data_IF_451299720274
#
_entry.id   IF_451299720274
#
_cell.length_a   1.000
_cell.length_b   1.000
_cell.length_c   1.000
_cell.angle_alpha   90.00
_cell.angle_beta   90.00
_cell.angle_gamma   90.00
#
_symmetry.space_group_name_H-M   'P 1'
#
loop_
_entity.id
_entity.type
_entity.pdbx_description
1 polymer ?
#
# COMPACT_ATOMS: atom_id res chain seq x y z
N UNK A 1 7.41 -19.84 12.86
CA UNK A 1 7.42 -18.43 12.55
C UNK A 1 9.03 -18.41 12.85
N UNK A 2 9.27 -19.75 14.19
CA UNK A 2 10.81 -19.62 14.33
C UNK A 2 11.92 -19.89 12.82
N UNK A 3 11.82 -19.99 12.02
CA UNK A 3 12.60 -20.29 11.05
C UNK A 3 12.55 -19.43 9.81
N UNK A 4 11.90 -18.54 10.03
CA UNK A 4 11.59 -17.13 9.16
C UNK A 4 12.72 -16.13 10.12
N UNK A 5 12.22 -15.99 11.23
CA UNK A 5 12.76 -14.37 11.93
C UNK A 5 13.72 -15.05 12.96
N UNK A 6 14.18 -16.08 13.19
CA UNK A 6 14.87 -16.34 14.26
C UNK A 6 16.06 -17.06 13.26
N UNK A 7 15.77 -18.65 12.85
CA UNK A 7 17.02 -19.09 11.83
C UNK A 7 17.96 -18.34 10.82
N UNK A 8 16.70 -17.53 9.63
CA UNK A 8 16.93 -16.96 8.39
C UNK A 8 16.91 -15.36 9.33
N UNK A 9 16.97 -15.07 10.12
CA UNK A 9 16.94 -13.49 10.66
C UNK A 9 16.50 -12.75 10.37
N UNK A 10 15.20 -12.72 9.44
CA UNK A 10 14.31 -11.85 8.69
C UNK A 10 13.53 -11.09 9.77
N UNK A 11 13.50 -9.61 9.67
CA UNK A 11 12.90 -8.72 10.44
C UNK A 11 12.45 -7.47 9.84
N UNK A 12 12.00 -6.54 10.82
CA UNK A 12 11.27 -5.13 10.34
C UNK A 12 12.30 -4.18 10.47
N UNK A 13 12.73 -3.44 9.36
CA UNK A 13 14.16 -2.30 9.41
C UNK A 13 13.47 -1.30 10.34
N UNK A 14 13.44 -1.17 11.40
CA UNK A 14 13.18 -0.31 12.41
C UNK A 14 14.17 0.64 12.67
N UNK A 15 14.94 0.75 11.99
CA UNK A 15 16.26 2.14 12.43
C UNK A 15 16.07 2.82 10.79
N UNK A 16 15.40 2.43 9.90
CA UNK A 16 15.51 3.20 8.07
C UNK A 16 14.30 2.92 7.48
N UNK A 17 12.76 2.84 8.35
CA UNK A 17 11.56 1.76 7.91
C UNK A 17 11.53 2.70 6.12
N UNK A 18 11.92 4.13 5.98
CA UNK A 18 11.45 4.35 4.74
C UNK A 18 12.57 4.00 3.39
N UNK A 19 13.37 3.71 3.69
CA UNK A 19 14.24 3.33 3.15
C UNK A 19 13.59 2.29 1.97
N UNK A 20 14.10 2.78 0.51
CA UNK A 20 13.13 2.24 -0.64
C UNK A 20 13.65 0.50 -0.80
N UNK A 21 14.44 0.21 -0.54
CA UNK A 21 15.12 -1.20 -0.34
C UNK A 21 14.52 -2.16 0.87
N UNK A 22 13.44 -1.43 1.48
CA UNK A 22 13.02 -2.23 2.28
C UNK A 22 12.13 -2.91 1.99
N UNK A 23 11.41 -2.10 0.37
CA UNK A 23 10.02 -2.65 -0.78
C UNK A 23 10.75 -3.49 -1.86
N UNK A 24 11.79 -3.52 -2.07
CA UNK A 24 12.34 -4.87 -2.95
C UNK A 24 12.67 -5.96 -2.36
N UNK A 25 11.78 -6.58 -3.35
CA UNK A 25 12.19 -8.46 -2.92
C UNK A 25 13.43 -8.96 -2.64
N UNK A 26 14.10 -8.13 -3.91
CA UNK A 26 15.94 -8.62 -4.17
C UNK A 26 16.64 -8.28 -2.84
N UNK A 27 16.67 -7.02 -2.36
CA UNK A 27 17.18 -6.13 -1.31
C UNK A 27 16.80 -6.77 0.25
N UNK A 28 15.56 -7.36 0.13
CA UNK A 28 15.30 -7.53 1.61
C UNK A 28 15.58 -8.91 1.53
N UNK A 29 15.68 -9.58 0.45
CA UNK A 29 16.35 -11.16 0.25
C UNK A 29 18.18 -11.07 1.24
N UNK A 30 18.35 -10.27 0.32
CA UNK A 30 20.12 -9.58 0.57
C UNK A 30 20.28 -9.02 2.29
N UNK A 31 19.45 -8.58 2.86
CA UNK A 31 19.71 -7.75 3.91
C UNK A 31 18.92 -8.24 4.87
N UNK A 32 17.93 -9.30 4.70
CA UNK A 32 17.12 -9.64 5.88
C UNK A 32 15.91 -8.63 6.29
N UNK A 33 16.05 -7.56 5.84
CA UNK A 33 15.45 -6.33 6.33
C UNK A 33 14.22 -5.66 5.46
N UNK A 34 12.80 -5.57 5.90
CA UNK A 34 12.04 -5.32 5.32
C UNK A 34 11.17 -4.28 5.72
N UNK A 35 9.69 -4.15 5.73
CA UNK A 35 8.82 -3.70 6.02
C UNK A 35 7.45 -4.38 5.85
N UNK A 36 6.21 -4.78 6.99
CA UNK A 36 5.18 -5.74 6.87
C UNK A 36 5.02 -6.28 5.93
N UNK A 37 4.59 -5.48 4.66
CA UNK A 37 4.34 -6.10 3.48
C UNK A 37 5.15 -6.75 2.76
N UNK A 38 6.40 -6.45 2.91
CA UNK A 38 7.51 -7.11 1.81
C UNK A 38 8.03 -8.43 2.41
N UNK A 39 8.10 -8.45 3.52
CA UNK A 39 8.77 -9.31 4.68
C UNK A 39 7.26 -10.61 4.60
N UNK A 40 6.19 -10.37 4.65
CA UNK A 40 4.79 -10.64 4.98
C UNK A 40 4.91 -11.77 2.90
N UNK A 41 4.95 -11.04 1.71
CA UNK A 41 5.30 -11.72 0.99
C UNK A 41 5.98 -13.08 0.78
N UNK A 42 7.48 -12.72 1.62
CA UNK A 42 8.40 -13.41 1.94
C UNK A 42 8.24 -14.78 2.23
N UNK A 43 7.48 -14.49 3.46
CA UNK A 43 6.80 -15.59 4.50
C UNK A 43 5.70 -16.35 3.61
N UNK A 44 4.88 -15.79 3.38
CA UNK A 44 3.53 -16.40 2.44
C UNK A 44 4.70 -17.56 1.21
N UNK A 45 5.22 -17.13 0.60
CA UNK A 45 6.07 -17.82 -0.65
C UNK A 45 6.51 -19.21 0.39
N UNK A 46 7.53 -18.97 1.51
CA UNK A 46 7.78 -19.85 2.28
C UNK A 46 6.87 -20.80 2.51
N UNK A 47 5.68 -20.61 3.09
CA UNK A 47 4.38 -20.87 3.90
C UNK A 47 3.70 -22.42 2.67
N UNK A 48 3.92 -21.56 1.53
CA UNK A 48 3.34 -22.30 0.24
C UNK A 48 3.94 -23.32 0.20
N UNK A 49 5.40 -23.42 -0.05
CA UNK A 49 6.13 -24.33 -0.11
C UNK A 49 6.14 -25.22 0.90
N UNK A 50 5.70 -25.14 1.88
CA UNK A 50 5.24 -25.92 3.20
C UNK A 50 3.81 -26.41 2.90
N UNK A 51 3.05 -25.86 1.96
CA UNK A 51 2.14 -26.14 2.01
C UNK A 51 0.95 -25.66 2.84
N UNK A 52 0.93 -24.78 3.49
CA UNK A 52 0.41 -24.14 4.46
C UNK A 52 -0.50 -22.95 4.01
N UNK A 53 -1.92 -22.76 4.55
CA UNK A 53 -2.85 -22.04 3.55
C UNK A 53 -2.64 -20.56 4.65
N UNK A 54 -1.69 -19.67 3.67
CA UNK A 54 -1.28 -18.50 4.19
C UNK A 54 -2.02 -17.45 3.52
N UNK A 55 -2.54 -16.44 4.01
CA UNK A 55 -2.77 -15.47 3.01
C UNK A 55 -2.70 -13.69 3.65
N UNK A 56 -2.11 -12.85 3.00
CA UNK A 56 -1.94 -11.45 3.16
C UNK A 56 -3.59 -10.76 3.82
N UNK A 57 -2.63 -9.81 5.10
CA UNK A 57 -4.10 -9.33 5.01
C UNK A 57 -4.13 -7.98 5.24
N UNK A 58 -4.96 -6.96 4.39
CA UNK A 58 -4.78 -5.43 4.15
C UNK A 58 -5.08 -4.57 5.42
N UNK A 59 -4.67 -5.07 6.60
CA UNK A 59 -5.15 -4.36 7.71
C UNK A 59 -5.13 -2.55 8.18
N UNK A 60 -5.57 -1.76 8.51
CA UNK A 60 -5.69 -0.44 8.69
C UNK A 60 -4.05 -0.21 9.17
N UNK A 61 -3.41 0.53 8.29
CA UNK A 61 -2.28 1.22 9.27
C UNK A 61 -1.17 0.42 9.23
N UNK A 62 -1.40 -1.61 8.83
CA UNK A 62 -0.62 -2.43 8.76
C UNK A 62 -0.66 -3.69 7.41
N UNK A 63 0.03 -4.46 7.37
CA UNK A 63 0.16 -5.10 6.39
C UNK A 63 0.31 -6.49 7.61
N UNK A 64 -0.80 -7.82 7.31
CA UNK A 64 -0.53 -8.53 8.13
C UNK A 64 -0.41 -10.25 7.02
N UNK A 65 -0.40 -11.14 8.07
CA UNK A 65 -0.63 -12.73 7.51
C UNK A 65 -0.65 -13.36 8.22
N UNK A 66 -2.27 -13.86 7.70
CA UNK A 66 -3.35 -14.95 8.37
C UNK A 66 -3.04 -16.26 7.62
N UNK A 67 -2.63 -17.17 8.85
CA UNK A 67 -2.72 -18.69 8.61
C UNK A 67 -4.17 -19.82 8.91
N UNK A 68 -4.20 -20.12 8.17
CA UNK A 68 -5.74 -21.18 8.44
C UNK A 68 -5.55 -22.96 8.78
N UNK A 69 -5.63 -22.83 9.99
CA UNK A 69 -4.91 -23.82 10.75
C UNK A 69 -6.34 -24.86 11.08
N UNK A 70 -6.25 -26.54 11.27
CA UNK A 70 -7.73 -27.19 11.28
C UNK A 70 -8.56 -26.79 12.63
N UNK A 71 -7.88 -26.31 13.36
CA UNK A 71 -8.34 -25.01 15.05
C UNK A 71 -8.64 -23.95 15.05
N UNK A 72 -8.65 -23.05 14.09
CA UNK A 72 -8.83 -21.66 14.19
C UNK A 72 -8.00 -21.15 13.26
N UNK A 73 -7.83 -19.81 13.16
CA UNK A 73 -6.99 -19.13 12.63
C UNK A 73 -6.02 -18.42 13.52
N UNK A 74 -4.50 -18.06 12.78
CA UNK A 74 -3.82 -17.22 13.45
C UNK A 74 -3.21 -16.08 12.80
N UNK A 75 -3.40 -14.76 13.15
CA UNK A 75 -2.59 -13.37 12.73
C UNK A 75 -1.12 -13.31 12.95
N UNK A 76 -0.38 -12.93 12.16
CA UNK A 76 0.93 -13.09 12.24
C UNK A 76 1.17 -11.46 11.83
N UNK A 77 2.09 -10.74 12.62
CA UNK A 77 2.51 -9.52 12.12
C UNK A 77 4.30 -9.81 11.91
N UNK A 78 4.32 -9.36 10.36
CA UNK A 78 5.49 -10.01 9.78
C UNK A 78 6.64 -9.05 10.23
N UNK A 79 6.75 -8.06 10.67
CA UNK A 79 7.66 -7.23 11.51
C UNK A 79 8.34 -7.47 12.38
N UNK A 80 7.39 -8.15 13.14
CA UNK A 80 8.24 -8.07 14.78
C UNK A 80 7.87 -9.99 14.81
N UNK A 81 6.91 -10.62 13.90
CA UNK A 81 7.52 -12.23 14.13
C UNK A 81 6.16 -12.59 14.91
N UNK A 82 5.44 -11.75 15.73
CA UNK A 82 4.65 -12.15 16.59
C UNK A 82 3.31 -12.53 16.29
N UNK A 83 2.61 -13.45 16.76
CA UNK A 83 1.39 -13.89 16.29
C UNK A 83 0.37 -12.42 17.44
N UNK A 84 -0.60 -12.35 17.15
CA UNK A 84 -1.37 -11.60 18.08
C UNK A 84 -2.59 -11.99 18.14
N UNK A 85 -3.04 -11.78 19.46
CA UNK A 85 -4.42 -12.10 20.09
C UNK A 85 -5.36 -11.39 19.25
N UNK A 86 -6.61 -11.84 19.47
CA UNK A 86 -7.91 -10.72 19.32
C UNK A 86 -8.40 -9.77 19.71
N UNK A 87 -7.85 -9.27 20.96
CA UNK A 87 -7.31 -8.63 21.65
C UNK A 87 -6.63 -7.60 21.00
N UNK A 88 -5.40 -7.93 21.02
CA UNK A 88 -4.23 -7.11 20.05
C UNK A 88 -4.53 -6.19 19.01
N UNK A 89 -5.37 -7.19 18.08
CA UNK A 89 -5.66 -6.70 16.99
C UNK A 89 -7.11 -5.67 17.27
N UNK A 90 -8.18 -5.93 18.10
CA UNK A 90 -8.98 -4.72 18.10
C UNK A 90 -7.93 -3.38 18.44
N UNK A 91 -7.18 -3.56 20.00
CA UNK A 91 -6.76 -2.47 20.66
C UNK A 91 -5.96 -1.55 18.85
N UNK A 92 -5.32 -2.37 18.19
CA UNK A 92 -4.76 -1.64 16.93
C UNK A 92 -5.36 -0.84 16.21
N UNK A 93 -7.27 -1.28 16.10
CA UNK A 93 -8.46 -0.32 14.78
C UNK A 93 -9.06 0.41 15.68
N UNK A 94 -8.44 0.52 16.96
CA UNK A 94 -9.17 1.88 17.91
C UNK A 94 -8.77 2.82 17.13
N UNK A 95 -7.87 3.63 16.60
CA UNK A 95 -7.23 4.83 16.11
C UNK A 95 -8.35 5.02 14.33
N UNK A 96 -8.37 3.98 14.33
CA UNK A 96 -9.38 3.85 12.75
C UNK A 96 -10.57 3.50 12.34
N UNK A 97 -11.24 3.32 13.82
CA UNK A 97 -12.58 3.05 14.20
C UNK A 97 -13.49 4.51 13.83
N UNK A 98 -14.73 4.68 12.90
CA UNK A 98 -14.88 6.36 13.46
C UNK A 98 -15.45 6.34 15.11
N UNK A 99 -14.96 7.59 14.94
CA UNK A 99 -15.37 8.12 16.95
C UNK A 99 -17.25 8.65 16.35
N UNK A 100 -17.74 7.48 17.59
CA UNK A 100 -18.83 7.81 17.64
C UNK A 100 -19.26 9.51 18.00
N UNK A 101 -19.87 10.42 17.92
CA UNK A 101 -20.40 11.64 18.18
C UNK A 101 -21.12 10.91 19.57
N UNK A 102 -19.99 11.62 20.50
CA UNK A 102 -20.84 11.07 21.85
C UNK A 102 -22.50 11.86 21.79
N UNK A 103 -23.36 11.22 21.97
CA UNK A 103 -25.14 10.85 21.92
C UNK A 103 -26.23 10.25 21.47
N UNK A 104 -25.81 9.00 20.06
CA UNK A 104 -26.54 8.44 19.67
C UNK A 104 -26.31 6.96 20.39
N UNK A 105 -27.38 6.12 21.35
CA UNK A 105 -27.60 5.18 22.44
C UNK A 105 -26.58 4.02 21.11
N UNK A 106 -25.62 3.50 22.17
CA UNK A 106 -24.86 2.64 22.22
C UNK A 106 -25.20 1.09 21.52
N UNK A 107 -26.03 0.40 20.63
CA UNK A 107 -26.15 -0.48 20.00
C UNK A 107 -24.93 -0.89 19.39
N UNK A 108 -23.74 -2.01 20.01
CA UNK A 108 -22.72 -2.66 19.37
C UNK A 108 -22.75 -2.67 17.60
N UNK A 109 -22.10 -1.23 17.14
CA UNK A 109 -21.79 -1.55 15.69
C UNK A 109 -20.58 -1.70 15.77
N UNK A 110 -19.79 -2.45 16.39
CA UNK A 110 -18.38 -2.67 16.60
C UNK A 110 -18.27 -3.49 15.01
N UNK A 111 -17.82 -2.70 14.36
CA UNK A 111 -17.39 -3.45 12.97
C UNK A 111 -16.83 -4.37 13.10
N UNK A 112 -17.12 -5.92 12.96
CA UNK A 112 -16.99 -6.99 13.34
C UNK A 112 -14.86 -7.20 12.68
N UNK A 113 -14.41 -7.13 13.50
CA UNK A 113 -12.94 -7.41 13.14
C UNK A 113 -12.79 -8.29 11.87
N UNK A 114 -13.36 -9.18 12.15
CA UNK A 114 -13.58 -10.38 11.27
C UNK A 114 -13.51 -9.19 9.23
N UNK A 115 -14.17 -8.45 8.95
CA UNK A 115 -13.78 -7.95 7.87
C UNK A 115 -12.61 -6.94 7.70
N UNK A 116 -11.65 -6.78 8.74
CA UNK A 116 -10.42 -5.97 8.55
C UNK A 116 -9.50 -7.50 8.48
N UNK A 117 -10.10 -8.44 8.47
CA UNK A 117 -8.82 -10.00 8.57
C UNK A 117 -9.29 -10.38 6.83
N UNK A 118 -9.98 -10.14 5.98
CA UNK A 118 -10.30 -10.44 4.85
C UNK A 118 -8.98 -10.58 4.19
N UNK A 119 -8.98 -11.64 3.42
CA UNK A 119 -7.83 -11.57 2.14
C UNK A 119 -7.41 -10.98 1.35
N UNK A 120 -5.93 -10.33 1.58
CA UNK A 120 -6.48 -9.44 0.13
C UNK A 120 -5.48 -10.21 -1.14
N UNK A 121 -6.14 -9.93 -2.30
CA UNK A 121 -6.22 -9.89 -3.20
C UNK A 121 -4.40 -10.37 -3.54
N UNK A 122 -4.05 -10.56 -4.47
CA UNK A 122 -2.30 -10.78 -5.23
C UNK A 122 -2.38 -9.38 -6.21
N UNK A 123 -3.54 -9.11 -6.62
CA UNK A 123 -3.36 -7.88 -7.22
C UNK A 123 -2.61 -6.39 -6.20
N UNK A 124 -3.99 -6.67 -5.13
CA UNK A 124 -3.92 -5.73 -4.49
C UNK A 124 -2.50 -5.65 -3.43
N UNK A 125 -2.05 -6.32 -3.50
CA UNK A 125 -0.51 -6.95 -2.62
C UNK A 125 0.39 -6.03 -3.16
N UNK A 126 0.58 -6.28 -4.56
CA UNK A 126 1.59 -5.33 -5.57
C UNK A 126 1.45 -4.23 -5.74
N UNK A 127 0.00 -3.59 -5.56
CA UNK A 127 -0.20 -2.09 -5.70
C UNK A 127 -0.06 -1.71 -5.23
N UNK A 128 -0.20 -1.90 -3.35
CA UNK A 128 0.32 -1.62 -2.08
C UNK A 128 2.19 -1.67 -1.95
N UNK A 129 2.74 -2.61 -2.69
CA UNK A 129 4.23 -2.55 -2.51
C UNK A 129 4.66 -1.21 -3.56
N UNK A 130 4.21 -1.30 -4.59
CA UNK A 130 3.94 -0.18 -5.82
C UNK A 130 3.71 1.22 -4.81
N UNK A 131 2.57 1.70 -4.24
CA UNK A 131 2.36 2.50 -3.63
C UNK A 131 3.54 2.93 -2.39
N UNK A 132 3.79 2.00 -1.62
CA UNK A 132 4.84 2.74 -0.34
C UNK A 132 6.38 3.18 -1.38
N UNK A 133 6.62 2.24 -2.61
CA UNK A 133 7.52 2.89 -3.46
C UNK A 133 7.04 4.37 -3.92
N UNK A 134 5.91 4.45 -4.24
CA UNK A 134 5.70 6.04 -5.08
C UNK A 134 5.70 7.18 -4.01
N UNK A 135 5.33 6.46 -2.65
CA UNK A 135 5.44 7.53 -1.39
C UNK A 135 6.72 7.83 -0.99
N UNK A 136 7.48 7.15 -1.16
CA UNK A 136 9.12 7.28 -0.94
C UNK A 136 9.42 7.68 -1.90
N UNK A 137 9.67 7.70 -3.04
CA UNK A 137 10.08 8.19 -4.35
C UNK A 137 9.78 9.90 -4.76
N UNK A 138 8.22 9.73 -4.07
CA UNK A 138 7.86 11.40 -4.34
C UNK A 138 8.56 12.18 -3.13
N UNK A 139 8.43 11.56 -1.49
CA UNK A 139 9.42 12.33 -1.01
C UNK A 139 10.94 12.54 -0.74
N UNK A 140 11.28 11.93 -1.59
CA UNK A 140 12.99 12.00 -2.34
C UNK A 140 13.17 13.03 -3.34
N UNK A 141 11.53 13.30 -4.05
CA UNK A 141 11.72 14.00 -5.28
C UNK A 141 12.59 13.31 -6.38
N UNK A 142 12.75 11.79 -6.28
CA UNK A 142 13.02 10.93 -7.20
C UNK A 142 12.23 10.78 -8.77
N UNK A 143 11.69 11.82 -9.30
CA UNK A 143 10.63 11.79 -9.94
C UNK A 143 11.07 10.49 -11.10
N UNK A 144 12.32 10.36 -11.22
CA UNK A 144 12.54 9.40 -12.52
C UNK A 144 11.71 7.80 -12.02
N UNK A 145 12.12 7.57 -10.75
CA UNK A 145 11.77 6.19 -10.46
C UNK A 145 10.20 6.67 -9.85
N UNK A 146 9.63 7.77 -9.48
CA UNK A 146 8.37 7.80 -9.11
C UNK A 146 7.68 7.43 -10.25
N UNK A 147 8.08 8.28 -11.37
CA UNK A 147 7.16 7.85 -13.10
C UNK A 147 7.05 6.46 -13.14
N UNK A 148 8.58 5.46 -13.01
CA UNK A 148 8.60 4.04 -13.41
C UNK A 148 7.73 3.78 -12.23
N UNK A 149 7.50 3.85 -11.05
CA UNK A 149 6.32 3.02 -10.41
C UNK A 149 4.98 3.25 -10.23
N UNK A 150 4.54 4.37 -11.21
CA UNK A 150 3.32 4.51 -11.60
C UNK A 150 2.84 4.22 -12.78
N UNK A 151 4.08 4.08 -13.47
CA UNK A 151 3.85 3.28 -14.73
C UNK A 151 3.11 2.11 -14.80
N UNK A 152 3.94 1.57 -13.71
CA UNK A 152 3.79 -0.74 -13.31
C UNK A 152 2.13 0.23 -12.55
N UNK A 153 2.06 0.53 -11.58
CA UNK A 153 0.55 0.95 -11.05
C UNK A 153 -0.68 0.84 -12.08
N UNK A 154 -0.34 2.06 -13.27
CA UNK A 154 -1.33 1.97 -14.62
C UNK A 154 -1.90 0.94 -14.82
N UNK A 155 -0.73 -0.17 -15.22
CA UNK A 155 -0.58 -1.39 -16.12
C UNK A 155 -1.35 -2.14 -15.12
N UNK A 156 -0.92 -2.32 -14.08
CA UNK A 156 -1.50 -3.24 -12.49
C UNK A 156 -3.19 -2.49 -12.95
N UNK A 157 -3.17 -1.42 -12.60
CA UNK A 157 -4.54 -0.73 -11.92
C UNK A 157 -5.01 0.35 -12.85
N UNK A 158 -5.53 -0.12 -14.57
CA UNK A 158 -5.86 0.80 -15.57
C UNK A 158 -7.06 2.01 -15.25
N UNK A 159 -7.59 1.32 -14.23
CA UNK A 159 -9.32 2.45 -14.37
C UNK A 159 -8.89 3.45 -12.91
N UNK A 160 -7.36 3.13 -12.62
CA UNK A 160 -6.85 4.24 -10.77
C UNK A 160 -6.64 5.46 -11.26
N UNK A 161 -7.59 6.62 -11.76
CA UNK A 161 -7.88 7.73 -12.61
C UNK A 161 -6.92 8.40 -11.52
N UNK A 162 -6.78 8.51 -10.62
CA UNK A 162 -5.92 9.21 -9.60
C UNK A 162 -4.23 8.85 -9.88
N UNK A 163 -3.89 7.72 -10.29
CA UNK A 163 -2.59 7.87 -11.13
C UNK A 163 -1.80 8.14 -11.73
N UNK A 164 -2.83 8.43 -13.05
CA UNK A 164 -2.74 9.07 -13.98
C UNK A 164 -2.57 10.45 -13.62
N UNK A 165 -3.49 11.23 -12.75
CA UNK A 165 -3.32 12.44 -12.17
C UNK A 165 -1.95 12.74 -11.78
N UNK A 166 -1.29 12.01 -11.22
CA UNK A 166 -0.19 11.81 -10.14
C UNK A 166 1.39 11.74 -10.87
N UNK A 167 1.23 10.77 -12.16
CA UNK A 167 1.89 10.94 -12.70
C UNK A 167 2.53 12.01 -14.08
N UNK A 168 0.90 12.86 -14.07
CA UNK A 168 1.12 13.90 -15.23
C UNK A 168 1.78 14.84 -14.41
N UNK A 169 0.92 15.00 -12.98
CA UNK A 169 2.20 15.96 -12.27
C UNK A 169 3.40 15.77 -12.20
N UNK A 170 4.03 14.86 -12.22
CA UNK A 170 5.35 14.21 -12.18
C UNK A 170 6.02 14.60 -13.59
N UNK A 171 5.62 14.20 -14.47
CA UNK A 171 5.33 15.08 -15.92
C UNK A 171 5.88 16.26 -16.02
N UNK A 172 4.93 16.98 -15.48
CA UNK A 172 4.90 18.64 -15.48
C UNK A 172 6.13 19.10 -14.55
N UNK A 173 6.00 18.61 -13.34
CA UNK A 173 7.41 18.87 -12.78
C UNK A 173 8.79 18.88 -13.43
N UNK A 174 9.00 17.85 -14.25
CA UNK A 174 10.17 17.59 -15.48
C UNK A 174 10.35 18.27 -16.56
N UNK A 175 9.44 19.17 -16.63
CA UNK A 175 8.97 19.82 -17.90
C UNK A 175 8.13 18.86 -19.27
N UNK A 176 8.13 18.00 -18.86
CA UNK A 176 7.76 16.88 -19.93
C UNK A 176 6.21 17.15 -20.40
N UNK A 177 5.70 18.19 -20.87
CA UNK A 177 4.70 18.83 -21.28
C UNK A 177 3.71 18.27 -21.77
N UNK A 178 4.21 17.48 -22.98
CA UNK A 178 3.40 16.80 -23.58
C UNK A 178 2.91 15.27 -23.12
N UNK A 179 3.38 14.70 -22.12
CA UNK A 179 3.13 13.10 -21.19
C UNK A 179 2.28 13.83 -20.38
N UNK A 180 2.59 15.27 -19.49
CA UNK A 180 1.62 15.68 -18.65
C UNK A 180 0.39 16.08 -19.03
N UNK A 181 0.25 16.76 -20.08
CA UNK A 181 -1.15 16.85 -20.83
C UNK A 181 -1.86 15.78 -21.02
N UNK A 182 -0.91 14.81 -21.57
CA UNK A 182 -2.16 13.27 -21.58
C UNK A 182 -2.57 12.54 -20.79
N UNK A 183 -1.65 12.94 -19.77
CA UNK A 183 -2.40 12.27 -17.91
C UNK A 183 -3.21 12.86 -17.88
N UNK A 184 -3.12 13.84 -17.38
CA UNK A 184 -3.97 14.79 -16.62
C UNK A 184 -5.30 15.09 -17.10
N UNK A 185 -5.46 15.13 -18.54
CA UNK A 185 -6.44 15.12 -19.45
C UNK A 185 -7.28 13.96 -19.34
N UNK A 186 -7.00 12.57 -19.41
CA UNK A 186 -6.80 11.10 -19.24
C UNK A 186 -7.68 11.46 -17.78
N UNK A 187 -7.13 12.33 -17.13
CA UNK A 187 -7.79 12.17 -14.89
C UNK A 187 -9.17 12.68 -15.37
N UNK A 188 -9.02 14.35 -16.13
CA UNK A 188 -10.06 14.94 -15.96
C UNK A 188 -11.62 14.15 -16.62
N UNK A 189 -10.91 13.26 -17.93
CA UNK A 189 -12.18 12.81 -18.68
C UNK A 189 -12.78 11.71 -17.96
N UNK A 190 -12.16 11.21 -16.98
CA UNK A 190 -12.39 9.79 -15.70
C UNK A 190 -12.82 10.26 -14.85
N UNK A 191 -12.39 11.00 -14.02
CA UNK A 191 -12.72 11.73 -12.44
C UNK A 191 -14.04 12.02 -12.42
N UNK A 192 -14.35 11.82 -11.41
CA UNK A 192 -16.03 11.54 -11.05
C UNK A 192 -15.90 13.17 -10.42
N UNK A 193 -17.11 13.76 -11.21
CA UNK A 193 -17.41 15.34 -11.47
C UNK A 193 -17.54 15.80 -9.77
N UNK A 194 -17.88 15.16 -9.05
CA UNK A 194 -17.14 15.81 -7.26
C UNK A 194 -15.74 15.27 -7.01
N UNK A 195 -14.83 15.14 -7.84
CA UNK A 195 -13.61 15.41 -7.28
C UNK A 195 -13.02 16.27 -6.79
N UNK A 196 -13.04 16.54 -5.62
CA UNK A 196 -12.35 17.80 -5.36
C UNK A 196 -11.36 18.76 -5.68
N UNK A 197 -10.29 18.15 -6.49
CA UNK A 197 -9.29 18.45 -7.17
C UNK A 197 -9.13 18.80 -8.74
N UNK A 198 -10.50 18.26 -9.43
CA UNK A 198 -10.90 18.40 -10.67
C UNK A 198 -10.82 19.98 -11.13
N UNK A 199 -10.97 21.27 -10.47
CA UNK A 199 -10.55 22.28 -10.97
C UNK A 199 -9.20 23.13 -10.81
N UNK A 200 -8.46 22.46 -10.18
CA UNK A 200 -6.97 22.55 -9.74
C UNK A 200 -6.61 21.98 -10.76
N UNK A 201 -6.78 20.66 -11.39
CA UNK A 201 -6.16 19.89 -12.09
C UNK A 201 -6.31 20.72 -13.58
N UNK A 202 -7.94 21.07 -14.35
CA UNK A 202 -8.31 21.99 -15.12
C UNK A 202 -6.94 23.03 -15.16
N UNK A 203 -7.25 23.78 -14.59
CA UNK A 203 -6.38 25.15 -14.51
C UNK A 203 -4.87 25.19 -14.49
N UNK A 204 -4.34 23.79 -14.04
CA UNK A 204 -3.05 23.32 -14.56
C UNK A 204 -2.76 23.23 -15.82
N UNK A 205 -3.44 21.90 -16.23
CA UNK A 205 -3.63 21.90 -17.62
C UNK A 205 -3.58 22.85 -18.83
N UNK A 206 -4.27 23.92 -18.50
CA UNK A 206 -4.70 25.48 -19.23
C UNK A 206 -3.42 26.28 -19.00
N UNK A 207 -2.50 25.87 -17.86
CA UNK A 207 -1.51 26.66 -17.73
C UNK A 207 -0.30 26.00 -18.52
N UNK A 208 -0.39 24.53 -18.60
CA UNK A 208 0.90 23.82 -19.18
C UNK A 208 0.26 23.85 -20.76
N UNK A 209 -0.78 23.99 -21.59
CA UNK A 209 -1.36 24.17 -22.86
C UNK A 209 -0.35 25.89 -23.25
N UNK A 210 -0.87 26.81 -22.46
CA UNK A 210 0.11 28.20 -22.81
C UNK A 210 1.44 27.69 -22.90
N UNK A 211 2.32 27.16 -22.18
CA UNK A 211 3.99 27.10 -22.12
C UNK A 211 4.08 26.35 -23.34
N UNK A 212 3.67 25.57 -23.98
CA UNK A 212 3.41 24.92 -25.42
C UNK A 212 3.72 25.24 -26.31
N UNK A 213 2.89 26.56 -26.49
CA UNK A 213 2.48 27.16 -27.67
C UNK A 213 3.65 28.47 -27.58
#
# INVERSE_FOLDING_TARGET
NQFFFVDLGFGGNVNDYYDPDNSYLQAVLRTRRGIPISLAVLWMELAQGLRLKAHGVGFPGHFMVKVNLPKGQVVIDPFTGHSLSREALSERLEPFQPRQLHGALADDADVPLGLYLQTAAPRDIVARMLRNLKEIHRSQQDWGRLIAVQDRLIVLLPEAWAEYRDRGQAYATQGHTAQALTDLETYLHHAAFEALDIGTIADQVDALRRKGD
#
